data_IF_251041609327
#
_entry.id   IF_251041609327
#
_cell.length_a   1.000
_cell.length_b   1.000
_cell.length_c   1.000
_cell.angle_alpha   90.00
_cell.angle_beta   90.00
_cell.angle_gamma   90.00
#
_symmetry.space_group_name_H-M   'P 1'
#
loop_
_entity.id
_entity.type
_entity.pdbx_description
1 polymer ?
#
# COMPACT_ATOMS: atom_id res chain seq x y z
N UNK A 1 -23.81 -5.29 13.03
CA UNK A 1 -24.09 -3.89 12.76
C UNK A 1 -23.41 -3.03 13.12
N UNK A 2 -22.44 -3.05 13.98
CA UNK A 2 -20.95 -1.97 14.63
C UNK A 2 -20.01 -1.79 14.26
N UNK A 3 -19.29 -2.30 12.80
CA UNK A 3 -18.28 -2.36 12.37
C UNK A 3 -18.11 -1.76 11.65
N UNK A 4 -19.00 -1.08 11.17
CA UNK A 4 -18.55 0.33 9.77
C UNK A 4 -19.32 1.63 10.46
N UNK A 5 -19.80 1.65 11.41
CA UNK A 5 -20.07 3.05 12.36
C UNK A 5 -18.54 3.37 13.26
N UNK A 6 -18.01 2.35 13.97
CA UNK A 6 -16.72 2.79 13.87
C UNK A 6 -15.63 2.97 13.29
N UNK A 7 -15.23 2.29 12.27
CA UNK A 7 -14.54 2.70 11.37
C UNK A 7 -14.80 3.74 10.42
N UNK A 8 -16.00 4.76 10.18
CA UNK A 8 -15.88 5.70 9.67
C UNK A 8 -15.50 7.09 10.35
N UNK A 9 -15.67 6.80 12.14
CA UNK A 9 -15.11 8.13 13.11
C UNK A 9 -13.97 7.67 13.45
N UNK A 10 -12.99 7.45 13.02
CA UNK A 10 -11.62 7.15 13.61
C UNK A 10 -10.85 7.46 12.56
N UNK A 11 -10.96 7.32 11.10
CA UNK A 11 -10.44 6.91 9.53
C UNK A 11 -10.92 8.60 9.62
N UNK A 12 -11.88 9.60 9.72
CA UNK A 12 -12.02 10.85 9.23
C UNK A 12 -11.40 11.58 9.97
N UNK A 13 -10.43 11.44 10.72
CA UNK A 13 -9.46 12.71 11.45
C UNK A 13 -8.36 12.37 10.82
N UNK A 14 -8.07 11.60 10.39
CA UNK A 14 -6.08 11.46 9.96
C UNK A 14 -5.94 12.15 8.76
N UNK A 15 -7.04 13.10 8.45
CA UNK A 15 -6.91 13.96 6.63
C UNK A 15 -7.05 12.84 5.65
N UNK A 16 -7.85 13.94 4.60
CA UNK A 16 -8.54 13.25 3.38
C UNK A 16 -8.09 12.31 3.03
N UNK A 17 -7.04 12.38 2.76
CA UNK A 17 -6.13 11.39 1.85
C UNK A 17 -5.68 9.71 2.20
N UNK A 18 -4.95 9.96 3.26
CA UNK A 18 -5.03 8.46 4.12
C UNK A 18 -5.75 8.42 4.47
N UNK A 19 -7.27 8.78 4.76
CA UNK A 19 -8.24 8.02 5.37
C UNK A 19 -9.11 7.58 4.00
N UNK A 20 -8.94 7.98 2.92
CA UNK A 20 -9.44 7.51 1.18
C UNK A 20 -8.76 6.20 1.09
N UNK A 21 -7.13 5.95 1.29
CA UNK A 21 -6.35 5.18 1.04
C UNK A 21 -6.98 3.61 2.18
N UNK A 22 -7.13 4.48 3.27
CA UNK A 22 -7.40 3.83 4.62
C UNK A 22 -8.40 3.09 4.39
N UNK A 23 -9.57 3.52 3.82
CA UNK A 23 -10.92 3.30 3.76
C UNK A 23 -10.77 2.01 2.91
N UNK A 24 -10.28 2.10 1.53
CA UNK A 24 -9.76 1.20 0.74
C UNK A 24 -9.03 -0.10 1.19
N UNK A 25 -8.34 0.06 1.57
CA UNK A 25 -7.48 -1.08 2.54
C UNK A 25 -8.22 -2.19 3.94
N UNK A 26 -9.18 -1.35 4.27
CA UNK A 26 -10.11 -1.59 4.70
C UNK A 26 -11.25 -2.93 3.97
N UNK A 27 -11.90 -2.24 2.62
CA UNK A 27 -12.80 -3.17 1.80
C UNK A 27 -11.62 -3.93 1.70
N UNK A 28 -10.94 -4.05 1.35
CA UNK A 28 -10.15 -5.50 0.45
C UNK A 28 -9.26 -6.32 1.18
N UNK A 29 -9.19 -5.52 2.60
CA UNK A 29 -8.39 -6.69 3.66
C UNK A 29 -9.29 -7.25 3.87
N UNK A 30 -9.99 -8.36 3.21
CA UNK A 30 -10.89 -9.29 4.07
C UNK A 30 -10.78 -10.55 4.58
N UNK A 31 -9.47 -11.12 4.28
CA UNK A 31 -9.06 -12.52 5.07
C UNK A 31 -7.96 -12.38 5.60
N UNK A 32 -7.34 -12.77 6.89
CA UNK A 32 -5.87 -12.75 7.82
C UNK A 32 -4.82 -12.89 6.64
N UNK A 33 -4.92 -13.57 5.49
CA UNK A 33 -3.98 -13.81 4.53
C UNK A 33 -4.03 -12.58 3.86
N UNK A 34 -4.87 -11.52 3.16
CA UNK A 34 -4.82 -10.69 2.59
C UNK A 34 -4.27 -9.20 3.35
N UNK A 35 -4.63 -9.26 4.62
CA UNK A 35 -4.09 -8.35 5.64
C UNK A 35 -2.34 -8.74 6.05
N UNK A 36 -1.98 -9.62 6.32
CA UNK A 36 -0.46 -9.96 6.04
C UNK A 36 0.32 -9.78 5.05
N UNK A 37 -0.30 -9.97 3.73
CA UNK A 37 0.33 -9.02 2.44
C UNK A 37 0.77 -7.85 1.99
N UNK A 38 -0.34 -7.55 2.28
CA UNK A 38 -0.37 -5.64 2.72
C UNK A 38 0.16 -5.80 3.63
N UNK A 39 -0.04 -5.89 5.34
CA UNK A 39 1.49 -5.63 5.97
C UNK A 39 2.46 -4.90 5.91
N UNK A 40 2.88 -6.60 5.36
CA UNK A 40 4.19 -6.72 4.40
C UNK A 40 4.47 -5.49 3.85
N UNK A 41 3.90 -5.38 2.56
CA UNK A 41 4.13 -4.61 1.93
C UNK A 41 4.41 -3.35 1.90
N UNK A 42 3.25 -2.91 2.87
CA UNK A 42 3.06 -1.44 3.76
C UNK A 42 4.55 -1.13 4.36
N UNK A 43 5.24 -2.08 5.28
CA UNK A 43 6.47 -2.59 5.70
C UNK A 43 7.30 -2.31 5.04
N UNK A 44 7.83 -2.99 3.80
CA UNK A 44 9.12 -2.74 3.11
C UNK A 44 8.89 -1.14 2.88
N UNK A 45 7.72 -1.09 2.17
CA UNK A 45 7.64 0.38 1.56
C UNK A 45 8.28 1.37 2.51
N UNK A 46 7.35 1.86 3.44
CA UNK A 46 7.58 2.40 4.60
C UNK A 46 8.90 2.35 5.03
N UNK A 47 9.77 1.37 5.07
CA UNK A 47 11.02 1.38 5.47
C UNK A 47 11.72 2.05 4.33
N UNK A 48 11.79 1.70 3.34
CA UNK A 48 12.45 2.17 1.83
C UNK A 48 12.15 3.69 1.73
N UNK A 49 10.69 4.47 2.39
CA UNK A 49 10.57 5.56 2.32
C UNK A 49 11.41 6.63 3.88
N UNK A 50 12.27 5.66 4.41
CA UNK A 50 12.34 6.31 6.00
C UNK A 50 10.80 6.76 6.39
N UNK A 51 9.38 6.13 6.08
CA UNK A 51 8.35 6.84 7.27
C UNK A 51 8.79 5.87 8.28
N UNK A 52 8.76 4.23 8.58
CA UNK A 52 8.79 3.15 9.29
C UNK A 52 10.34 3.21 9.68
N UNK A 53 10.50 2.72 11.18
CA UNK A 53 11.78 2.45 11.62
C UNK A 53 12.16 0.48 11.41
N UNK A 54 13.17 0.43 11.15
CA UNK A 54 13.78 -0.88 10.56
C UNK A 54 12.92 -2.35 11.82
N UNK A 55 12.42 -1.55 12.62
CA UNK A 55 11.89 -2.58 14.29
C UNK A 55 10.69 -2.10 13.89
N UNK A 56 9.80 -1.28 13.19
CA UNK A 56 8.24 -0.61 13.38
C UNK A 56 7.30 -1.60 13.02
N UNK A 57 6.59 -2.17 13.28
CA UNK A 57 5.97 -2.56 12.55
C UNK A 57 4.42 -2.09 12.26
N UNK A 58 3.58 -1.74 10.47
CA UNK A 58 2.87 -1.22 10.17
C UNK A 58 1.61 -0.81 10.96
N UNK A 59 1.41 -2.02 12.06
CA UNK A 59 0.70 -1.96 12.92
C UNK A 59 0.87 -0.85 14.45
N UNK A 60 2.26 -1.04 14.89
CA UNK A 60 2.28 0.27 15.65
C UNK A 60 2.20 1.43 15.25
N UNK A 61 2.98 1.53 13.74
CA UNK A 61 2.85 3.19 13.55
C UNK A 61 1.44 3.34 13.07
N UNK A 62 0.64 2.00 12.55
CA UNK A 62 -1.04 3.28 12.23
C UNK A 62 -1.36 3.34 13.74
N UNK A 63 -1.24 2.76 14.92
CA UNK A 63 -1.94 3.29 15.90
C UNK A 63 -1.28 4.43 16.59
N UNK A 64 -0.03 4.65 16.13
CA UNK A 64 0.29 6.51 16.31
C UNK A 64 -0.91 7.19 14.95
N UNK A 65 -0.69 7.06 13.47
CA UNK A 65 -1.27 7.97 12.89
C UNK A 65 -2.65 8.05 13.70
N UNK A 66 -3.71 6.83 14.47
CA UNK A 66 -4.85 7.15 14.70
C UNK A 66 -4.69 8.20 15.85
N UNK A 67 -4.06 7.92 16.78
CA UNK A 67 -3.99 8.52 17.75
C UNK A 67 -3.11 9.85 17.94
N UNK A 68 -2.33 9.80 17.14
CA UNK A 68 -2.00 11.51 17.01
C UNK A 68 -2.94 12.44 16.10
N UNK A 69 -4.16 11.66 15.64
CA UNK A 69 -5.03 12.30 14.93
C UNK A 69 -6.37 12.66 15.76
N UNK A 70 -6.40 12.05 16.97
CA UNK A 70 -6.97 12.28 17.91
C UNK A 70 -6.90 13.95 19.13
N UNK A 71 -5.38 14.03 18.38
CA UNK A 71 -5.02 15.60 18.77
C UNK A 71 -4.55 16.70 17.94
N UNK A 72 -5.23 16.26 16.67
CA UNK A 72 -4.78 17.30 16.28
C UNK A 72 -3.90 17.71 15.04
N UNK A 73 -3.10 16.10 15.02
CA UNK A 73 -1.62 16.22 14.24
C UNK A 73 -2.28 14.64 13.36
N UNK A 74 -2.97 15.75 11.62
CA UNK A 74 -2.88 15.76 10.46
C UNK A 74 -2.05 15.81 9.61
N UNK A 75 -2.23 15.04 8.51
CA UNK A 75 -1.16 15.80 7.34
C UNK A 75 -1.57 17.12 7.14
N UNK A 76 -3.16 17.92 7.07
CA UNK A 76 -3.34 18.68 6.89
C UNK A 76 -2.80 20.06 7.43
N UNK A 77 -2.74 19.36 9.01
CA UNK A 77 -2.04 20.75 10.06
C UNK A 77 -0.14 21.22 9.83
N UNK A 78 0.61 20.27 8.69
CA UNK A 78 1.86 20.30 8.27
C UNK A 78 2.03 20.91 6.78
N UNK A 79 3.21 21.80 6.55
CA UNK A 79 3.44 22.51 5.69
C UNK A 79 4.00 21.71 4.27
N UNK A 80 4.74 20.75 5.02
CA UNK A 80 5.12 19.30 4.36
C UNK A 80 4.91 17.84 4.64
N UNK A 81 4.94 16.91 3.66
CA UNK A 81 5.01 15.81 4.62
C UNK A 81 6.47 15.09 5.24
N UNK A 82 7.10 16.03 4.74
CA UNK A 82 8.07 15.36 5.95
C UNK A 82 7.79 16.12 7.20
N UNK A 83 7.72 17.02 7.78
CA UNK A 83 7.15 17.60 9.17
C UNK A 83 6.31 16.71 9.55
N UNK A 84 5.24 16.23 9.05
CA UNK A 84 3.75 15.20 9.42
C UNK A 84 4.29 13.87 9.69
N UNK A 85 5.09 13.06 9.03
CA UNK A 85 6.13 11.96 9.13
C UNK A 85 7.12 12.22 10.21
N UNK A 86 7.60 13.06 10.25
CA UNK A 86 8.48 13.37 11.60
C UNK A 86 7.52 13.71 12.65
N UNK A 87 6.35 14.00 12.81
CA UNK A 87 5.63 14.77 13.47
C UNK A 87 5.37 13.03 14.23
N UNK A 88 5.14 12.61 13.24
CA UNK A 88 4.24 10.79 13.50
C UNK A 88 5.31 9.86 14.19
N UNK A 89 6.68 10.09 13.81
CA UNK A 89 8.08 8.83 13.97
C UNK A 89 7.84 9.19 15.56
N UNK A 90 7.90 10.68 15.98
CA UNK A 90 8.58 11.19 17.72
C UNK A 90 6.65 11.11 18.79
N UNK A 91 6.06 10.97 17.81
CA UNK A 91 4.97 10.89 18.87
C UNK A 91 4.59 9.75 19.57
N UNK A 92 4.10 9.64 21.01
CA UNK A 92 4.26 9.15 21.56
C UNK A 92 2.75 8.90 22.45
N UNK A 93 2.06 7.25 22.08
CA UNK A 93 0.60 7.52 22.23
C UNK A 93 -0.10 7.47 23.85
N UNK A 94 -0.65 8.35 23.98
CA UNK A 94 -1.00 8.53 25.31
C UNK A 94 -1.67 7.80 26.01
N UNK A 95 -1.89 7.56 27.20
CA UNK A 95 -2.67 6.77 28.09
C UNK A 95 -3.88 6.88 27.64
N UNK A 96 -4.69 5.80 27.11
CA UNK A 96 -6.09 5.75 26.75
C UNK A 96 -5.96 5.82 25.49
N UNK A 97 -5.07 5.60 25.07
CA UNK A 97 -5.08 5.73 23.54
C UNK A 97 -4.95 4.24 22.85
N UNK A 98 -3.90 3.56 23.50
CA UNK A 98 -3.65 2.14 23.28
C UNK A 98 -4.92 1.46 23.32
N UNK A 99 -4.76 0.47 22.02
CA UNK A 99 -5.63 -0.60 22.21
C UNK A 99 -7.21 0.07 21.59
N UNK A 100 -7.34 1.13 21.05
CA UNK A 100 -8.91 1.72 20.64
C UNK A 100 -9.00 1.06 19.37
N UNK A 101 -8.41 0.79 18.19
CA UNK A 101 -8.53 0.44 17.14
C UNK A 101 -7.83 -1.08 16.80
N UNK A 102 -8.85 -1.54 15.77
CA UNK A 102 -8.92 -3.23 15.06
C UNK A 102 -7.39 -2.96 14.86
N UNK A 103 -6.58 -4.23 14.33
CA UNK A 103 -5.39 -4.46 14.06
C UNK A 103 -5.06 -3.96 12.52
N UNK A 104 -6.39 -4.24 11.87
CA UNK A 104 -6.74 -3.62 10.60
C UNK A 104 -6.82 -2.46 10.19
N UNK A 105 -7.81 -1.80 10.86
CA UNK A 105 -7.64 0.01 11.44
C UNK A 105 -6.30 0.32 11.52
N UNK A 106 -5.86 -0.02 12.38
CA UNK A 106 -3.89 0.44 12.29
C UNK A 106 -3.11 0.26 11.18
N UNK A 107 -3.29 -1.26 10.70
CA UNK A 107 -2.91 -1.50 9.27
C UNK A 107 -3.03 -0.52 8.09
N UNK A 108 -4.31 -0.23 8.16
CA UNK A 108 -5.05 0.88 6.82
C UNK A 108 -4.19 2.22 7.15
N UNK A 109 -4.50 2.38 8.06
CA UNK A 109 -4.22 3.92 8.50
C UNK A 109 -2.26 3.82 8.21
N UNK A 110 -1.51 3.15 8.82
CA UNK A 110 -0.26 2.68 8.24
C UNK A 110 -0.16 3.01 6.67
N UNK A 111 -0.84 1.93 6.16
CA UNK A 111 -1.30 2.28 4.61
C UNK A 111 -1.76 3.32 3.56
N UNK A 112 -2.20 4.30 4.54
CA UNK A 112 -2.95 5.29 3.67
C UNK A 112 -1.11 6.89 3.97
N UNK A 113 -0.92 7.19 5.24
CA UNK A 113 0.35 7.78 5.39
C UNK A 113 1.69 7.18 4.57
N UNK A 114 1.40 5.65 4.22
CA UNK A 114 2.55 5.38 3.20
C UNK A 114 2.57 5.60 1.82
N UNK A 115 1.22 5.17 1.58
CA UNK A 115 0.87 5.74 0.28
C UNK A 115 0.90 7.57 0.12
N UNK A 116 0.67 8.06 0.98
CA UNK A 116 0.80 9.68 0.51
C UNK A 116 2.64 9.58 0.69
N UNK A 117 3.18 9.21 1.30
CA UNK A 117 4.67 8.98 0.87
C UNK A 117 5.08 9.17 -0.50
N UNK A 118 4.22 7.87 -1.26
CA UNK A 118 4.54 7.16 -2.23
C UNK A 118 4.50 8.44 -3.38
N UNK A 119 2.88 8.75 -3.18
CA UNK A 119 2.91 10.41 -4.37
C UNK A 119 3.92 11.10 -4.26
N UNK A 120 4.26 11.59 -2.76
CA UNK A 120 5.76 13.09 -2.25
C UNK A 120 6.51 12.39 -2.58
N UNK A 121 7.40 11.28 -2.42
CA UNK A 121 8.76 10.91 -2.83
C UNK A 121 8.52 10.53 -4.18
N UNK A 122 7.99 9.43 -4.76
CA UNK A 122 8.19 8.78 -5.71
C UNK A 122 7.46 9.02 -6.81
N UNK A 123 6.79 10.37 -7.06
CA UNK A 123 5.43 10.47 -8.24
C UNK A 123 4.75 9.57 -8.26
N UNK A 124 4.17 9.10 -7.78
CA UNK A 124 2.84 8.31 -7.16
C UNK A 124 1.35 9.20 -7.47
N UNK A 125 0.45 8.53 -8.53
CA UNK A 125 -0.56 9.23 -7.93
C UNK A 125 -1.84 8.74 -6.88
N UNK A 126 -2.65 9.15 -6.45
CA UNK A 126 -3.50 8.15 -5.55
C UNK A 126 -3.68 6.90 -5.93
N UNK A 127 -4.31 6.63 -7.10
CA UNK A 127 -4.78 6.07 -7.90
C UNK A 127 -3.96 4.50 -8.28
N UNK A 128 -2.79 5.14 -8.11
CA UNK A 128 -1.39 4.20 -8.76
C UNK A 128 -1.22 3.74 -6.99
N UNK A 129 -0.75 4.18 -5.99
CA UNK A 129 -0.92 3.54 -4.84
C UNK A 129 -1.71 2.88 -4.36
N UNK A 130 -3.23 3.19 -4.75
CA UNK A 130 -3.97 2.25 -4.83
C UNK A 130 -4.12 0.97 -5.36
N UNK A 131 -4.11 1.16 -6.21
CA UNK A 131 -3.76 0.31 -7.46
C UNK A 131 -3.24 -0.62 -6.85
N UNK A 132 -1.55 -0.63 -6.29
CA UNK A 132 -0.30 -1.31 -5.55
C UNK A 132 -1.12 -2.30 -4.76
N UNK A 133 -1.94 -1.48 -3.55
CA UNK A 133 -2.57 -2.04 -2.44
C UNK A 133 -3.61 -2.92 -2.69
N UNK A 134 -4.23 -3.21 -4.23
CA UNK A 134 -5.54 -3.90 -5.06
C UNK A 134 -4.55 -5.26 -5.03
N UNK A 135 -3.68 -4.84 -5.83
CA UNK A 135 -2.77 -6.06 -6.53
C UNK A 135 -2.15 -6.68 -5.58
N UNK A 136 -1.95 -6.27 -4.83
CA UNK A 136 -1.44 -7.03 -3.33
C UNK A 136 -2.64 -7.87 -2.69
N UNK A 137 -4.09 -7.15 -2.73
CA UNK A 137 -5.11 -8.12 -2.09
C UNK A 137 -5.62 -8.98 -2.84
N UNK A 138 -5.71 -8.67 -4.33
CA UNK A 138 -6.13 -9.92 -5.30
C UNK A 138 -5.16 -10.92 -5.60
N UNK A 139 -3.82 -10.44 -5.67
CA UNK A 139 -2.95 -11.60 -5.63
C UNK A 139 -1.55 -11.53 -4.72
N UNK A 140 -1.96 -11.75 -3.66
CA UNK A 140 -0.91 -11.87 -2.10
C UNK A 140 0.11 -12.72 -2.53
N UNK A 141 -0.13 -13.53 -3.21
CA UNK A 141 1.14 -14.95 -3.54
C UNK A 141 2.05 -14.52 -4.38
N UNK A 142 1.63 -13.67 -5.48
CA UNK A 142 2.27 -13.06 -6.61
C UNK A 142 3.20 -11.48 -6.47
N UNK A 143 2.23 -10.61 -5.86
CA UNK A 143 2.34 -9.50 -5.04
C UNK A 143 3.15 -9.57 -4.00
N UNK A 144 3.94 -10.11 -3.98
CA UNK A 144 5.08 -10.13 -2.82
C UNK A 144 5.93 -8.40 -2.42
N UNK A 145 5.97 -8.49 -1.53
CA UNK A 145 6.78 -7.33 -0.32
C UNK A 145 8.16 -6.86 -1.38
N UNK A 146 9.13 -8.34 -1.95
CA UNK A 146 9.87 -7.82 -2.61
C UNK A 146 9.85 -7.84 -3.99
N UNK A 147 8.85 -8.16 -4.76
CA UNK A 147 8.54 -7.75 -5.74
C UNK A 147 7.91 -6.47 -6.31
N UNK A 148 6.96 -6.13 -5.19
CA UNK A 148 6.43 -4.32 -5.06
C UNK A 148 7.72 -3.49 -4.81
N UNK A 149 8.79 -4.24 -4.30
CA UNK A 149 9.82 -2.95 -3.99
C UNK A 149 10.92 -2.98 -5.42
N UNK A 150 11.15 -4.09 -5.90
CA UNK A 150 11.36 -3.98 -7.41
C UNK A 150 11.12 -3.29 -8.25
N UNK A 151 9.48 -3.66 -8.58
CA UNK A 151 8.82 -3.25 -9.41
C UNK A 151 8.79 -1.16 -9.50
N UNK A 152 8.41 -1.12 -8.03
CA UNK A 152 9.03 0.56 -7.46
C UNK A 152 9.79 1.23 -7.82
N UNK A 153 10.85 0.37 -7.97
CA UNK A 153 12.21 0.88 -8.30
C UNK A 153 12.21 1.42 -9.70
N UNK A 154 11.28 0.65 -11.25
CA UNK A 154 11.02 0.50 -11.92
C UNK A 154 9.96 1.80 -12.89
N UNK A 155 8.53 1.66 -11.96
CA UNK A 155 7.48 2.42 -12.26
C UNK A 155 6.89 3.19 -10.66
N UNK A 156 6.18 4.17 -10.77
CA UNK A 156 5.25 4.95 -10.56
C UNK A 156 3.96 4.44 -10.65
N UNK A 157 3.64 3.99 -11.99
CA UNK A 157 2.37 3.93 -12.21
C UNK A 157 1.95 2.58 -12.27
N UNK A 158 1.34 1.83 -11.32
CA UNK A 158 0.84 0.67 -10.82
C UNK A 158 -0.69 0.43 -11.31
N UNK A 159 -1.42 1.54 -12.29
CA UNK A 159 -3.11 1.58 -12.38
C UNK A 159 -2.98 0.92 -13.62
N UNK A 160 -1.41 0.86 -14.55
CA UNK A 160 -1.15 0.15 -15.81
C UNK A 160 -0.81 -1.32 -16.04
N UNK A 161 -0.60 -1.36 -14.30
CA UNK A 161 -0.31 -2.75 -14.21
C UNK A 161 -1.41 -3.76 -13.51
N UNK A 162 -2.42 -3.10 -13.15
CA UNK A 162 -3.39 -3.68 -12.83
C UNK A 162 -4.39 -3.55 -14.12
N UNK A 163 -4.24 -2.54 -14.75
CA UNK A 163 -5.32 -2.80 -15.62
C UNK A 163 -4.97 -4.02 -17.17
N UNK A 164 -3.54 -4.31 -17.29
CA UNK A 164 -3.36 -5.43 -17.65
C UNK A 164 -3.68 -6.52 -17.78
N UNK A 165 -3.94 -6.67 -16.01
CA UNK A 165 -4.28 -8.09 -15.19
C UNK A 165 -5.58 -8.07 -15.32
N UNK A 166 -5.93 -7.01 -15.34
CA UNK A 166 -7.85 -7.27 -15.43
C UNK A 166 -8.13 -7.11 -16.59
N UNK A 167 -6.98 -7.51 -18.01
CA UNK A 167 -7.27 -7.67 -19.33
C UNK A 167 -8.56 -6.38 -19.86
N UNK A 168 -8.00 -5.13 -19.36
CA UNK A 168 -8.97 -3.76 -19.60
C UNK A 168 -8.02 -3.13 -20.81
N UNK A 169 -6.71 -3.41 -20.77
CA UNK A 169 -6.19 -3.06 -22.15
C UNK A 169 -5.89 -3.24 -24.06
N UNK A 170 -5.93 -2.51 -24.22
CA UNK A 170 -5.55 -2.91 -25.95
C UNK A 170 -4.83 -4.06 -25.84
N UNK A 171 -5.07 -4.59 -27.54
CA UNK A 171 -3.85 -5.76 -27.95
C UNK A 171 -2.40 -4.73 -27.56
N UNK A 172 -1.95 -3.42 -28.37
CA UNK A 172 -1.04 -3.07 -28.30
C UNK A 172 -0.74 -2.45 -26.76
N UNK A 173 -0.98 -2.37 -26.18
CA UNK A 173 -1.08 -1.76 -24.67
C UNK A 173 -0.72 -2.99 -23.72
N UNK A 174 -0.83 -3.55 -24.21
CA UNK A 174 -1.05 -5.00 -23.29
C UNK A 174 0.66 -5.74 -23.58
N UNK A 175 0.68 -5.80 -25.09
CA UNK A 175 2.28 -6.59 -25.65
C UNK A 175 2.89 -5.45 -24.49
N UNK A 176 2.93 -4.28 -25.12
CA UNK A 176 4.12 -3.27 -24.45
C UNK A 176 4.27 -3.42 -23.06
N UNK A 177 3.24 -3.43 -21.99
CA UNK A 177 2.70 -3.69 -20.53
C UNK A 177 3.86 -5.33 -20.38
N UNK A 178 3.26 -5.92 -20.50
CA UNK A 178 4.20 -7.37 -20.46
C UNK A 178 5.28 -7.41 -20.84
N UNK A 179 5.55 -6.93 -21.87
CA UNK A 179 7.30 -7.06 -22.43
C UNK A 179 8.10 -6.23 -21.23
N UNK A 180 7.38 -5.34 -20.90
CA UNK A 180 7.85 -4.36 -19.93
C UNK A 180 8.26 -4.73 -18.79
N UNK A 181 6.75 -5.37 -18.36
CA UNK A 181 6.98 -6.02 -16.95
C UNK A 181 8.12 -7.14 -16.63
N UNK A 182 7.99 -8.21 -18.07
CA UNK A 182 9.00 -9.05 -18.26
C UNK A 182 10.31 -8.89 -18.35
N UNK A 183 10.70 -7.36 -18.51
CA UNK A 183 12.12 -6.95 -19.03
C UNK A 183 12.57 -6.06 -17.16
N UNK A 184 11.33 -5.61 -16.45
CA UNK A 184 11.47 -5.56 -14.91
C UNK A 184 11.52 -6.01 -14.02
N UNK A 185 11.09 -7.42 -14.47
CA UNK A 185 11.64 -8.88 -13.34
C UNK A 185 12.58 -9.51 -14.04
N UNK A 186 13.18 -9.51 -15.23
CA UNK A 186 14.42 -10.26 -15.49
C UNK A 186 15.60 -9.84 -14.39
N UNK A 187 15.90 -8.89 -13.77
CA UNK A 187 16.59 -8.54 -13.09
C UNK A 187 16.66 -8.76 -11.19
N UNK A 188 15.61 -10.03 -11.26
CA UNK A 188 15.24 -10.50 -10.19
C UNK A 188 15.92 -11.31 -9.56
N UNK A 189 16.77 -11.82 -8.69
CA UNK A 189 17.60 -12.86 -7.81
C UNK A 189 17.07 -14.13 -8.00
N UNK A 190 15.68 -14.25 -8.09
CA UNK A 190 15.15 -15.84 -8.53
C UNK A 190 15.20 -16.56 -10.07
N UNK A 191 15.91 -15.45 -10.88
CA UNK A 191 16.63 -16.27 -12.13
C UNK A 191 15.79 -17.10 -13.11
N UNK A 192 14.50 -16.71 -13.03
CA UNK A 192 13.50 -17.15 -13.86
C UNK A 192 13.83 -16.32 -15.45
N UNK A 193 13.79 -17.46 -16.50
CA UNK A 193 13.64 -16.98 -18.01
C UNK A 193 12.63 -16.12 -17.95
N UNK A 194 12.82 -14.90 -19.54
CA UNK A 194 11.58 -14.29 -19.67
C UNK A 194 10.67 -14.91 -20.23
N UNK A 195 10.53 -16.38 -20.85
CA UNK A 195 9.31 -16.47 -21.01
C UNK A 195 8.40 -17.28 -19.46
N UNK A 196 9.17 -17.49 -18.79
CA UNK A 196 8.95 -18.24 -17.37
C UNK A 196 7.98 -16.41 -16.66
N UNK A 197 8.81 -15.64 -16.92
CA UNK A 197 7.93 -14.20 -16.01
C UNK A 197 6.86 -14.17 -17.36
N UNK A 198 6.69 -14.06 -18.02
CA UNK A 198 5.60 -13.67 -18.96
C UNK A 198 4.46 -14.67 -18.84
N UNK A 199 4.77 -16.41 -18.66
CA UNK A 199 4.10 -17.13 -18.55
C UNK A 199 3.29 -17.32 -17.16
N UNK A 200 4.37 -16.62 -15.89
CA UNK A 200 3.39 -15.71 -14.57
C UNK A 200 2.80 -14.90 -14.91
N UNK A 201 2.65 -13.97 -15.61
CA UNK A 201 1.76 -12.79 -15.57
C UNK A 201 0.51 -12.84 -16.81
N UNK A 202 0.75 -13.71 -17.36
CA UNK A 202 -0.89 -14.42 -18.23
C UNK A 202 -1.72 -15.63 -17.55
N UNK A 203 -0.74 -15.96 -16.42
CA UNK A 203 -1.57 -16.96 -15.32
C UNK A 203 -2.27 -15.97 -14.69
N UNK A 204 -1.85 -14.79 -14.42
CA UNK A 204 -2.16 -13.80 -13.33
C UNK A 204 -3.62 -13.11 -14.35
N UNK A 205 -3.64 -12.91 -15.33
CA UNK A 205 -4.73 -12.20 -16.12
C UNK A 205 -6.15 -12.68 -15.76
N UNK A 206 -6.75 -12.08 -15.63
CA UNK A 206 -8.59 -12.41 -15.37
C UNK A 206 -8.85 -13.44 -16.53
N UNK A 207 -8.96 -14.72 -16.22
CA UNK A 207 -9.24 -16.03 -17.44
C UNK A 207 -7.90 -16.38 -17.96
N UNK A 208 -7.39 -17.42 -17.23
CA UNK A 208 -6.61 -18.72 -17.83
C UNK A 208 -7.77 -19.84 -17.29
N UNK A 209 -8.95 -19.70 -18.21
CA UNK A 209 -9.81 -20.72 -18.18
C UNK A 209 -11.49 -20.50 -17.67
#
# INVERSE_FOLDING_TARGET
MGFFSSIGSALSSIGSFVASVASTVLKIATTPAIVRAISAVVQVIGIALDILRPDQSPEKHGEKVLAAAEVGITPDAFATFDEYSQAIKNFEVKPGLEGKWSKEQKIAASAGVIAQGLTEYKSFSMDSAISLLMLVAQKPEFFTAERILNLMGKTNDFTLIRDYLDDELDLYDSERVEAWLASAEADMPDGLSREEIVASLRAQRADAE
#
